data_IF_985718752272
#
_entry.id   IF_985718752272
#
_cell.length_a   1.000
_cell.length_b   1.000
_cell.length_c   1.000
_cell.angle_alpha   90.00
_cell.angle_beta   90.00
_cell.angle_gamma   90.00
#
_symmetry.space_group_name_H-M   'P 1'
#
loop_
_entity.id
_entity.type
_entity.pdbx_description
1 polymer ?
#
# COMPACT_ATOMS: atom_id res chain seq x y z
N UNK A 1 22.82 -0.34 -21.16
CA UNK A 1 22.65 -1.53 -20.80
C UNK A 1 22.08 -1.60 -19.50
N UNK A 2 21.15 -2.79 -19.27
CA UNK A 2 21.01 -3.32 -18.05
C UNK A 2 21.57 -3.00 -16.99
N UNK A 3 20.68 -2.43 -15.67
CA UNK A 3 21.22 -2.76 -14.15
C UNK A 3 21.57 -4.33 -14.32
N UNK A 4 22.48 -4.88 -14.64
CA UNK A 4 23.08 -6.39 -14.83
C UNK A 4 21.90 -7.80 -14.42
N UNK A 5 21.21 -8.25 -15.06
CA UNK A 5 20.82 -9.38 -15.00
C UNK A 5 19.59 -9.69 -15.19
N UNK A 6 18.43 -8.16 -15.29
CA UNK A 6 17.12 -8.15 -15.43
C UNK A 6 16.39 -8.33 -17.33
N UNK A 7 15.38 -8.92 -17.41
CA UNK A 7 14.68 -9.04 -18.73
C UNK A 7 14.75 -8.11 -19.64
N UNK A 8 13.71 -6.90 -18.50
CA UNK A 8 13.80 -5.58 -19.60
C UNK A 8 14.38 -4.36 -18.42
N UNK A 9 15.10 -3.01 -18.68
CA UNK A 9 15.57 -2.48 -18.04
C UNK A 9 14.70 -1.21 -17.48
N UNK A 10 14.21 -0.57 -16.73
CA UNK A 10 13.17 0.71 -15.98
C UNK A 10 13.38 1.92 -17.34
N UNK A 11 14.16 2.34 -17.85
CA UNK A 11 14.32 3.14 -18.90
C UNK A 11 13.69 2.72 -20.29
N UNK A 12 14.16 1.51 -20.57
CA UNK A 12 13.13 0.68 -22.15
C UNK A 12 11.97 0.57 -21.61
N UNK A 13 11.49 0.16 -20.41
CA UNK A 13 9.94 0.02 -20.08
C UNK A 13 9.37 0.99 -20.06
N UNK A 14 9.88 2.07 -19.38
CA UNK A 14 8.73 3.46 -19.35
C UNK A 14 9.59 4.31 -20.87
N UNK A 15 10.19 3.96 -21.40
CA UNK A 15 10.38 4.56 -23.32
C UNK A 15 9.04 3.72 -23.50
N UNK A 16 8.44 2.25 -23.75
CA UNK A 16 7.67 1.53 -24.28
C UNK A 16 6.57 1.85 -23.64
N UNK A 17 6.21 2.58 -22.74
CA UNK A 17 4.94 2.80 -21.87
C UNK A 17 4.88 4.46 -22.70
N UNK A 18 5.87 4.83 -22.49
CA UNK A 18 5.01 6.32 -23.47
C UNK A 18 4.27 6.40 -24.55
N UNK A 19 4.54 5.18 -25.84
CA UNK A 19 3.14 5.09 -26.53
C UNK A 19 2.38 4.10 -26.34
N UNK A 20 3.00 2.94 -25.67
CA UNK A 20 1.83 1.42 -25.46
C UNK A 20 1.59 1.41 -24.59
N UNK A 21 0.38 0.78 -23.83
CA UNK A 21 0.24 -0.07 -22.94
C UNK A 21 0.80 -1.58 -22.79
N UNK A 22 2.02 -1.77 -21.34
CA UNK A 22 2.90 -3.31 -21.39
C UNK A 22 2.61 -3.84 -20.60
N UNK A 23 2.56 -5.14 -21.03
CA UNK A 23 2.29 -6.03 -20.06
C UNK A 23 3.36 -7.45 -19.58
N UNK A 24 3.98 -7.74 -18.45
CA UNK A 24 5.35 -8.39 -18.81
C UNK A 24 4.90 -9.71 -17.70
N UNK A 25 5.04 -10.83 -18.55
CA UNK A 25 4.27 -11.91 -17.96
C UNK A 25 5.55 -12.82 -17.94
N UNK A 26 5.23 -13.70 -16.27
CA UNK A 26 6.58 -14.70 -16.62
C UNK A 26 5.35 -16.10 -16.50
N UNK A 27 6.26 -17.07 -16.99
CA UNK A 27 5.42 -18.20 -17.18
C UNK A 27 6.53 -19.58 -16.73
N UNK A 28 6.05 -20.61 -16.29
CA UNK A 28 7.30 -21.61 -16.11
C UNK A 28 8.24 -21.81 -17.05
N UNK A 29 8.10 -21.46 -18.57
CA UNK A 29 8.71 -21.41 -19.86
C UNK A 29 9.91 -20.21 -20.02
N UNK A 30 9.52 -19.00 -18.83
CA UNK A 30 10.17 -17.55 -19.05
C UNK A 30 9.33 -17.04 -18.98
N UNK A 31 10.02 -15.53 -19.56
CA UNK A 31 9.57 -14.23 -19.31
C UNK A 31 8.95 -13.83 -20.81
N UNK A 32 7.34 -13.16 -21.34
CA UNK A 32 6.89 -12.65 -22.21
C UNK A 32 6.23 -11.42 -21.93
N UNK A 33 7.03 -10.25 -22.74
CA UNK A 33 6.20 -8.80 -23.15
C UNK A 33 5.59 -8.57 -24.08
N UNK A 34 4.60 -7.93 -23.71
CA UNK A 34 3.48 -7.34 -24.76
C UNK A 34 4.06 -6.13 -25.02
N UNK A 35 3.68 -5.32 -25.60
CA UNK A 35 4.26 -3.60 -26.07
C UNK A 35 5.29 -3.09 -25.61
N UNK A 36 6.25 -3.80 -25.28
CA UNK A 36 7.65 -3.41 -25.15
C UNK A 36 8.46 -4.96 -25.91
N UNK A 37 9.48 -4.39 -25.73
CA UNK A 37 10.83 -6.00 -25.94
C UNK A 37 11.57 -5.94 -24.61
N UNK A 38 11.48 -7.35 -24.36
CA UNK A 38 12.26 -7.86 -23.27
C UNK A 38 13.67 -8.82 -23.50
N UNK A 39 13.88 -9.40 -23.24
CA UNK A 39 14.85 -10.46 -23.10
C UNK A 39 14.09 -11.80 -23.00
N UNK A 40 13.98 -12.74 -24.35
CA UNK A 40 12.95 -14.23 -24.45
C UNK A 40 14.21 -14.75 -23.38
N UNK A 41 13.21 -15.53 -22.09
CA UNK A 41 14.22 -16.51 -21.95
C UNK A 41 15.48 -16.00 -20.29
N UNK A 42 15.13 -16.38 -19.74
CA UNK A 42 15.92 -16.51 -18.46
C UNK A 42 15.75 -17.64 -18.19
N UNK A 43 16.80 -18.40 -17.95
CA UNK A 43 17.06 -19.73 -17.19
C UNK A 43 17.19 -19.29 -15.28
N UNK A 44 16.07 -20.16 -15.20
CA UNK A 44 15.64 -20.09 -13.77
C UNK A 44 14.73 -19.48 -13.22
N UNK A 45 13.65 -18.72 -13.64
CA UNK A 45 13.02 -18.24 -13.25
C UNK A 45 11.61 -18.46 -12.37
N UNK A 46 11.81 -18.79 -11.29
CA UNK A 46 10.56 -19.87 -10.23
C UNK A 46 9.29 -18.81 -10.35
N UNK A 47 8.92 -18.52 -11.74
CA UNK A 47 7.89 -17.60 -12.30
C UNK A 47 7.39 -16.06 -11.44
N UNK A 48 8.22 -15.50 -10.57
CA UNK A 48 8.06 -14.79 -9.60
C UNK A 48 8.73 -12.98 -10.64
N UNK A 49 8.33 -11.99 -10.49
CA UNK A 49 8.51 -10.92 -10.79
C UNK A 49 8.87 -10.15 -10.02
N UNK A 50 10.75 -9.33 -10.43
CA UNK A 50 11.53 -8.68 -9.49
C UNK A 50 11.87 -7.31 -10.28
N UNK A 51 10.87 -6.08 -9.73
CA UNK A 51 11.03 -4.89 -10.05
C UNK A 51 12.43 -4.05 -9.28
N UNK A 52 13.77 -4.27 -9.89
CA UNK A 52 14.75 -4.06 -9.66
C UNK A 52 15.40 -2.69 -10.05
N UNK A 53 15.11 -2.23 -11.00
CA UNK A 53 15.30 -0.96 -12.00
C UNK A 53 14.22 -0.02 -11.94
N UNK A 54 14.31 1.24 -11.65
CA UNK A 54 13.02 2.09 -11.86
C UNK A 54 12.40 2.46 -12.70
N UNK A 55 11.13 2.32 -13.01
CA UNK A 55 10.23 2.89 -14.00
C UNK A 55 8.97 4.04 -13.58
N UNK A 56 9.55 5.28 -14.87
CA UNK A 56 8.69 6.16 -14.62
C UNK A 56 8.18 6.44 -16.33
N UNK A 57 6.68 6.62 -15.97
CA UNK A 57 6.48 7.11 -17.71
C UNK A 57 5.03 8.46 -17.34
N UNK A 58 4.47 9.20 -18.08
CA UNK A 58 3.72 10.33 -18.18
C UNK A 58 2.54 10.31 -19.01
N UNK A 59 3.12 9.15 -20.12
CA UNK A 59 1.46 8.62 -20.95
C UNK A 59 0.63 7.88 -20.17
N UNK A 60 -0.94 8.35 -20.79
CA UNK A 60 -2.04 7.79 -20.05
C UNK A 60 -2.35 6.16 -20.33
N UNK A 61 -1.03 5.21 -20.32
CA UNK A 61 -0.96 3.91 -20.62
C UNK A 61 -0.81 3.32 -19.25
N UNK A 62 -0.95 1.90 -19.12
CA UNK A 62 -1.25 0.63 -18.40
C UNK A 62 0.15 0.02 -18.41
N UNK A 63 0.65 -0.15 -17.12
CA UNK A 63 1.74 -1.56 -16.44
C UNK A 63 0.78 -2.27 -16.08
N UNK A 64 1.42 -3.75 -16.83
CA UNK A 64 0.14 -4.87 -16.68
C UNK A 64 1.74 -5.83 -15.80
N UNK A 65 1.70 -6.36 -14.64
CA UNK A 65 2.57 -6.94 -14.21
C UNK A 65 1.97 -8.45 -13.73
N UNK A 66 2.01 -9.80 -14.47
CA UNK A 66 1.36 -10.86 -14.41
C UNK A 66 2.63 -11.88 -14.15
N UNK A 67 2.67 -11.90 -12.96
CA UNK A 67 3.56 -13.35 -12.23
C UNK A 67 3.15 -14.53 -11.96
N UNK A 68 3.10 -15.47 -12.59
CA UNK A 68 2.71 -16.75 -12.52
C UNK A 68 3.39 -16.94 -11.09
N UNK A 69 3.72 -16.53 -10.20
CA UNK A 69 3.92 -16.46 -8.40
C UNK A 69 3.90 -15.35 -8.45
N UNK A 70 4.86 -14.87 -7.79
CA UNK A 70 4.71 -13.15 -6.62
C UNK A 70 5.83 -12.49 -7.30
N UNK A 71 4.86 -11.05 -6.84
CA UNK A 71 5.74 -9.83 -7.59
C UNK A 71 6.66 -9.21 -6.01
N UNK A 72 7.63 -8.62 -6.63
CA UNK A 72 8.58 -8.38 -5.76
C UNK A 72 9.08 -6.67 -6.06
N UNK A 73 8.39 -5.48 -5.33
CA UNK A 73 9.15 -4.10 -5.87
C UNK A 73 9.94 -3.60 -5.45
N UNK A 74 11.13 -3.82 -5.92
CA UNK A 74 12.61 -3.55 -4.71
C UNK A 74 12.89 -2.24 -5.58
N UNK A 75 12.39 -1.32 -6.62
CA UNK A 75 12.62 -0.54 -7.03
C UNK A 75 11.05 0.13 -7.25
N UNK A 76 11.24 1.99 -7.56
CA UNK A 76 10.04 3.03 -7.48
C UNK A 76 9.35 2.11 -9.14
N UNK A 77 7.63 2.38 -8.96
CA UNK A 77 7.18 2.56 -9.92
C UNK A 77 6.71 4.01 -9.89
N UNK A 78 6.24 4.67 -11.15
CA UNK A 78 6.11 6.05 -11.30
C UNK A 78 5.06 6.25 -12.57
N UNK A 79 3.65 6.31 -12.24
CA UNK A 79 2.91 6.84 -13.34
C UNK A 79 2.48 8.07 -13.04
N UNK A 80 3.27 9.33 -13.87
CA UNK A 80 3.61 10.84 -14.34
C UNK A 80 1.40 11.04 -14.12
N UNK A 81 0.65 10.51 -15.04
CA UNK A 81 -0.15 10.86 -16.07
C UNK A 81 -1.63 10.51 -14.54
N UNK A 82 -3.00 11.17 -14.56
CA UNK A 82 -3.74 10.83 -14.36
C UNK A 82 -4.58 9.65 -14.38
N UNK A 83 -4.53 9.29 -15.71
CA UNK A 83 -5.03 8.05 -16.34
C UNK A 83 -4.18 7.14 -16.69
N UNK A 84 -2.67 7.13 -16.05
CA UNK A 84 -1.78 6.13 -16.26
C UNK A 84 -2.15 4.89 -15.13
N UNK A 85 -1.64 3.90 -15.39
CA UNK A 85 -2.39 2.73 -14.50
C UNK A 85 -1.39 1.77 -14.10
N UNK A 86 -1.30 0.92 -12.97
CA UNK A 86 -0.73 0.14 -12.87
C UNK A 86 -1.59 -1.59 -12.38
N UNK A 87 -0.92 -2.14 -13.21
CA UNK A 87 -2.32 -3.63 -12.38
C UNK A 87 -1.20 -4.62 -11.93
N UNK A 88 -1.27 -5.40 -10.95
CA UNK A 88 -0.34 -6.54 -10.06
C UNK A 88 -1.07 -8.13 -10.15
N UNK A 89 -0.99 -8.75 -11.18
CA UNK A 89 -1.42 -9.92 -11.68
C UNK A 89 -0.68 -11.14 -11.02
N UNK A 90 -0.49 -11.89 -9.35
CA UNK A 90 -0.11 -12.57 -8.81
C UNK A 90 -0.38 -13.89 -8.70
N UNK A 91 0.07 -15.25 -8.95
CA UNK A 91 -0.13 -16.42 -8.56
C UNK A 91 -0.65 -16.69 -9.57
N UNK A 92 -0.34 -16.65 -10.80
CA UNK A 92 -1.06 -16.66 -11.90
C UNK A 92 -0.90 -18.13 -12.57
N UNK A 93 0.04 -19.37 -11.94
CA UNK A 93 -0.29 -20.36 -11.92
C UNK A 93 -1.42 -21.69 -11.15
N UNK A 94 -2.26 -20.68 -10.32
CA UNK A 94 -2.75 -21.61 -9.87
C UNK A 94 -4.42 -21.12 -10.14
N UNK A 95 -5.14 -21.57 -9.71
CA UNK A 95 -6.80 -20.79 -8.90
C UNK A 95 -6.31 -20.21 -7.95
N UNK A 96 -7.25 -18.78 -7.70
CA UNK A 96 -7.26 -18.60 -6.24
C UNK A 96 -7.78 -18.90 -4.91
N UNK A 97 -8.30 -19.84 -5.09
CA UNK A 97 -8.38 -20.43 -3.63
C UNK A 97 -7.21 -21.08 -2.96
N UNK A 98 -6.73 -20.89 -2.24
CA UNK A 98 -5.61 -21.55 -1.53
C UNK A 98 -4.25 -20.58 -2.36
N UNK A 99 -4.60 -20.19 -2.63
CA UNK A 99 -3.30 -19.65 -3.44
C UNK A 99 -2.75 -18.64 -2.35
N UNK A 100 -0.96 -18.97 -2.33
CA UNK A 100 -0.35 -18.13 -1.17
C UNK A 100 0.12 -16.75 -1.68
N UNK A 101 0.23 -16.70 -3.30
CA UNK A 101 1.47 -16.34 -3.78
C UNK A 101 0.99 -14.47 -3.38
N UNK A 102 2.04 -13.39 -3.24
CA UNK A 102 1.39 -12.17 -2.96
C UNK A 102 2.64 -11.33 -4.07
N UNK A 103 1.88 -9.91 -3.65
CA UNK A 103 2.79 -9.14 -3.99
C UNK A 103 3.79 -8.14 -2.49
N UNK A 104 5.19 -7.63 -3.13
CA UNK A 104 5.35 -7.05 -1.57
C UNK A 104 6.25 -6.37 -1.83
N UNK A 105 6.80 -4.98 -1.33
CA UNK A 105 7.68 -4.56 -1.59
C UNK A 105 9.35 -4.68 -0.47
N UNK A 106 10.06 -4.75 -1.44
CA UNK A 106 11.47 -4.71 -0.78
C UNK A 106 12.51 -2.97 -0.92
N UNK A 107 11.92 -2.09 -1.05
CA UNK A 107 11.97 -0.87 -0.95
C UNK A 107 11.96 0.22 -1.59
N UNK A 108 11.45 -0.58 -2.65
CA UNK A 108 10.72 0.72 -4.10
C UNK A 108 9.38 1.34 -3.43
N UNK A 109 8.73 2.12 -4.22
CA UNK A 109 7.28 2.79 -4.16
C UNK A 109 6.47 2.18 -5.44
N UNK A 110 5.21 2.25 -5.04
CA UNK A 110 4.24 3.05 -6.63
C UNK A 110 3.41 4.15 -6.10
N UNK A 111 4.31 5.01 -6.97
CA UNK A 111 3.52 6.47 -7.18
C UNK A 111 2.88 6.76 -7.96
N UNK A 112 1.28 7.00 -7.92
CA UNK A 112 0.50 7.45 -8.74
C UNK A 112 -0.33 8.51 -7.75
N UNK A 113 -1.13 9.36 -9.10
CA UNK A 113 -1.81 9.90 -9.18
C UNK A 113 -3.40 9.38 -8.50
N UNK A 114 -4.25 10.16 -7.86
CA UNK A 114 -5.41 10.27 -7.47
C UNK A 114 -6.10 9.60 -7.96
N UNK A 115 -6.87 8.20 -8.07
CA UNK A 115 -7.81 8.05 -9.21
C UNK A 115 -8.14 6.41 -8.81
N UNK A 116 -8.86 5.85 -10.05
CA UNK A 116 -9.21 4.97 -9.97
C UNK A 116 -7.93 3.90 -11.27
N UNK A 117 -6.77 3.97 -10.64
CA UNK A 117 -5.76 3.85 -11.47
C UNK A 117 -4.68 2.44 -10.97
N UNK A 118 -5.22 1.72 -10.19
CA UNK A 118 -4.03 0.77 -9.46
C UNK A 118 -5.59 -0.54 -9.36
N UNK A 119 -5.16 -1.43 -9.52
CA UNK A 119 -5.46 -3.17 -9.76
C UNK A 119 -5.00 -4.15 -9.59
N UNK A 120 -5.36 -5.18 -8.80
CA UNK A 120 -4.48 -6.05 -8.11
C UNK A 120 -5.51 -7.51 -8.56
N UNK A 121 -5.07 -8.43 -8.72
CA UNK A 121 -5.72 -9.98 -8.99
C UNK A 121 -4.59 -11.15 -8.25
N UNK A 122 -5.27 -11.54 -7.58
CA UNK A 122 -5.04 -13.35 -7.33
C UNK A 122 -5.32 -14.50 -8.08
N UNK A 123 -4.41 -14.96 -8.52
CA UNK A 123 -4.67 -16.59 -9.31
C UNK A 123 -5.63 -16.32 -10.47
N UNK A 124 -5.10 -17.18 -11.20
CA UNK A 124 -5.84 -17.36 -13.07
C UNK A 124 -6.92 -16.82 -12.75
N UNK A 125 -8.15 -17.12 -11.92
CA UNK A 125 -9.58 -17.15 -11.87
C UNK A 125 -10.23 -16.07 -11.11
N UNK A 126 -9.04 -15.63 -10.74
CA UNK A 126 -9.21 -14.62 -9.27
C UNK A 126 -10.10 -13.34 -10.09
N UNK A 127 -10.75 -12.47 -9.46
CA UNK A 127 -11.22 -11.24 -9.77
C UNK A 127 -10.37 -10.10 -9.36
N UNK A 128 -10.43 -8.95 -10.45
CA UNK A 128 -9.43 -7.73 -10.31
C UNK A 128 -10.22 -7.34 -9.51
N UNK A 129 -9.09 -6.43 -8.63
CA UNK A 129 -10.12 -5.51 -7.62
C UNK A 129 -9.40 -4.54 -7.79
N UNK A 130 -9.91 -3.50 -8.29
CA UNK A 130 -9.93 -2.31 -7.91
C UNK A 130 -9.46 -1.52 -6.41
N UNK A 131 -8.74 -0.61 -6.76
CA UNK A 131 -8.50 0.00 -5.53
C UNK A 131 -8.48 1.66 -6.08
N UNK A 132 -8.80 2.08 -4.53
CA UNK A 132 -9.09 4.03 -5.05
C UNK A 132 -7.67 4.45 -4.69
N UNK A 133 -6.61 5.01 -5.12
CA UNK A 133 -5.53 5.80 -5.14
C UNK A 133 -6.04 7.12 -4.62
N UNK A 134 -5.22 7.22 -3.55
CA UNK A 134 -5.73 8.79 -2.58
C UNK A 134 -3.86 8.78 -2.66
N UNK A 135 -3.64 10.49 -2.63
CA UNK A 135 -2.82 11.10 -2.83
C UNK A 135 -2.66 12.50 -1.49
N UNK A 136 -3.60 12.67 -0.76
CA UNK A 136 -4.18 13.53 0.01
C UNK A 136 -4.76 13.47 1.02
N UNK A 137 -4.24 14.44 2.03
CA UNK A 137 -5.14 14.65 3.22
C UNK A 137 -6.43 14.64 3.23
N UNK A 138 -7.21 15.80 2.81
CA UNK A 138 -8.18 15.76 2.86
C UNK A 138 -8.48 16.93 3.38
N UNK A 139 -9.98 17.15 3.69
CA UNK A 139 -10.04 17.96 4.88
C UNK A 139 -10.81 17.58 6.23
N UNK A 140 -10.99 18.46 6.77
CA UNK A 140 -11.73 17.98 8.27
C UNK A 140 -12.90 17.45 7.99
N UNK A 141 -13.18 16.20 8.12
CA UNK A 141 -15.05 15.63 8.16
C UNK A 141 -15.03 15.07 6.87
N UNK A 142 -14.07 15.27 6.25
CA UNK A 142 -14.14 14.39 4.83
C UNK A 142 -14.76 13.18 5.10
N UNK A 143 -15.59 13.07 3.68
CA UNK A 143 -16.81 11.37 3.46
C UNK A 143 -16.28 11.44 1.86
N UNK A 144 -15.34 11.78 0.97
CA UNK A 144 -15.36 11.91 -0.16
C UNK A 144 -14.91 10.55 -0.48
N UNK A 145 -14.13 9.96 -0.25
CA UNK A 145 -13.09 8.89 -0.37
C UNK A 145 -12.74 8.75 -1.32
N UNK A 146 -11.97 10.07 -1.54
CA UNK A 146 -10.55 10.50 -2.44
C UNK A 146 -9.67 11.02 -1.59
N UNK A 147 -9.70 10.55 -0.79
CA UNK A 147 -8.54 11.54 0.72
C UNK A 147 -8.75 10.58 1.61
N UNK A 148 -7.27 10.69 2.79
CA UNK A 148 -7.53 10.05 3.46
C UNK A 148 -8.32 10.11 4.40
N UNK A 149 -8.60 11.51 4.96
CA UNK A 149 -9.67 11.86 6.21
C UNK A 149 -10.76 11.46 5.45
N UNK A 150 -11.35 11.30 4.40
CA UNK A 150 -12.42 10.60 3.18
C UNK A 150 -12.53 9.34 3.05
N UNK A 151 -11.88 7.88 3.72
CA UNK A 151 -12.01 6.94 3.67
C UNK A 151 -13.22 6.53 4.78
N UNK A 152 -13.36 7.45 5.55
CA UNK A 152 -14.51 7.91 6.16
C UNK A 152 -16.20 7.63 5.58
N UNK A 153 -16.01 7.99 4.23
CA UNK A 153 -17.26 7.66 3.51
C UNK A 153 -17.96 6.22 3.15
N UNK A 154 -16.64 5.67 2.73
CA UNK A 154 -16.82 3.72 2.95
C UNK A 154 -15.92 2.84 3.20
N UNK A 155 -16.07 2.47 4.45
CA UNK A 155 -14.82 1.98 5.58
C UNK A 155 -14.96 0.50 4.92
N UNK A 156 -15.46 -0.17 3.97
CA UNK A 156 -15.56 -1.58 3.58
C UNK A 156 -14.78 -1.14 1.78
N UNK A 157 -14.53 -0.25 1.62
CA UNK A 157 -13.17 0.29 0.08
C UNK A 157 -12.30 -0.41 -0.09
N UNK A 158 -11.46 -0.49 -1.00
CA UNK A 158 -10.39 -0.76 -0.98
C UNK A 158 -9.10 0.50 -1.46
N UNK A 159 -8.48 0.63 -0.79
CA UNK A 159 -7.56 2.24 -0.56
C UNK A 159 -6.42 2.12 -0.48
N UNK A 160 -5.36 2.84 -2.01
CA UNK A 160 -4.28 2.87 -1.56
C UNK A 160 -3.45 4.15 -1.45
N UNK A 161 -2.18 4.43 -0.91
CA UNK A 161 -1.43 5.89 -1.15
C UNK A 161 -0.90 5.87 -2.14
N UNK A 162 -0.80 7.03 -3.43
CA UNK A 162 -0.21 7.08 -4.27
C UNK A 162 0.91 7.72 -4.37
N UNK A 163 1.02 8.79 -3.05
CA UNK A 163 1.98 9.50 -2.45
C UNK A 163 2.41 9.53 -1.02
N UNK A 164 3.46 10.06 -0.49
CA UNK A 164 3.23 10.79 0.97
C UNK A 164 2.09 11.71 1.65
N UNK A 165 1.32 11.65 2.39
CA UNK A 165 0.32 12.30 2.99
C UNK A 165 1.66 13.06 4.43
N UNK A 166 1.12 14.41 4.23
CA UNK A 166 1.64 15.28 5.46
C UNK A 166 0.01 15.23 5.96
N UNK A 167 -0.09 15.61 7.47
CA UNK A 167 -1.19 15.30 8.07
C UNK A 167 -0.95 16.27 9.15
N UNK A 168 0.08 17.25 9.15
CA UNK A 168 0.24 18.03 9.96
C UNK A 168 -1.15 19.21 10.34
N UNK A 169 -1.70 19.26 9.25
CA UNK A 169 -2.61 20.24 9.42
C UNK A 169 -4.00 20.20 10.22
N UNK A 170 -3.70 18.67 10.88
CA UNK A 170 -4.63 18.32 11.37
C UNK A 170 -4.81 18.87 13.21
N UNK A 171 -3.59 18.96 13.52
CA UNK A 171 -3.17 19.70 14.53
C UNK A 171 -4.42 20.38 15.12
N UNK A 172 -4.56 21.54 14.09
CA UNK A 172 -5.74 22.94 13.89
C UNK A 172 -7.52 22.21 13.60
N UNK A 173 -7.32 21.15 13.56
CA UNK A 173 -8.72 20.37 12.97
C UNK A 173 -9.51 20.17 13.92
N UNK A 174 -11.00 20.16 13.93
CA UNK A 174 -12.39 20.13 14.52
C UNK A 174 -11.72 20.87 16.04
N UNK A 175 -11.53 21.83 15.99
CA UNK A 175 -11.38 22.88 17.53
C UNK A 175 -9.82 22.26 18.18
N UNK A 176 -8.81 21.58 17.95
CA UNK A 176 -7.43 21.27 18.19
C UNK A 176 -8.12 19.86 18.65
N UNK A 177 -9.14 18.99 18.10
CA UNK A 177 -9.45 17.48 18.59
C UNK A 177 -8.51 16.71 17.36
N UNK A 178 -8.07 17.32 16.27
CA UNK A 178 -7.46 16.73 15.69
C UNK A 178 -8.00 15.75 14.14
N UNK A 179 -7.54 14.91 13.62
CA UNK A 179 -8.54 13.97 13.23
C UNK A 179 -9.16 13.15 13.20
N UNK A 180 -10.18 12.99 12.18
CA UNK A 180 -11.41 11.77 12.93
C UNK A 180 -10.73 10.46 12.73
N UNK A 181 -10.55 9.63 13.24
CA UNK A 181 -10.27 8.24 13.56
C UNK A 181 -11.20 7.85 11.86
N UNK A 182 -10.23 6.44 11.76
CA UNK A 182 -11.21 5.87 10.24
C UNK A 182 -11.57 4.74 10.96
N UNK A 183 -13.12 5.12 10.83
CA UNK A 183 -14.23 3.87 11.96
C UNK A 183 -14.22 4.06 13.01
N UNK A 184 -15.02 3.50 13.83
CA UNK A 184 -14.75 3.83 15.10
C UNK A 184 -15.44 2.34 15.98
N UNK A 185 -15.88 2.20 17.18
CA UNK A 185 -16.10 1.00 17.80
C UNK A 185 -17.61 0.10 17.01
N UNK A 186 -18.92 1.46 16.72
CA UNK A 186 -19.82 0.42 16.20
C UNK A 186 -19.56 0.53 14.63
N UNK A 187 -18.95 1.33 14.06
CA UNK A 187 -19.05 1.47 12.15
C UNK A 187 -16.98 1.23 12.34
N UNK A 188 -16.76 -0.29 12.06
CA UNK A 188 -15.50 -0.57 12.09
C UNK A 188 -14.94 -0.39 10.67
N UNK A 189 -13.89 -0.12 10.27
CA UNK A 189 -13.34 -0.43 9.14
C UNK A 189 -12.97 -2.18 9.06
N UNK A 190 -13.92 -2.16 7.72
CA UNK A 190 -13.54 -3.48 7.28
C UNK A 190 -13.18 -3.44 5.57
N UNK A 191 -12.46 -2.57 5.07
CA UNK A 191 -11.73 -2.37 3.69
C UNK A 191 -10.25 -2.63 3.99
N UNK A 192 -9.83 -2.70 2.79
CA UNK A 192 -8.18 -2.48 2.88
C UNK A 192 -7.53 -1.04 2.71
N UNK A 193 -6.73 -1.04 3.50
CA UNK A 193 -5.71 0.29 3.00
C UNK A 193 -4.44 -0.46 2.97
N UNK A 194 -3.56 -0.29 1.76
CA UNK A 194 -1.85 -0.59 1.24
C UNK A 194 -1.39 0.91 1.16
N UNK A 195 -0.27 1.42 1.98
CA UNK A 195 0.65 2.53 2.08
C UNK A 195 0.93 2.24 0.82
N UNK A 196 1.57 1.19 -0.15
CA UNK A 196 2.41 1.26 -1.28
C UNK A 196 4.02 1.47 -1.16
N UNK A 197 4.12 1.46 -0.01
CA UNK A 197 5.67 1.90 0.71
C UNK A 197 5.63 3.67 1.00
N UNK A 198 4.54 4.08 0.97
CA UNK A 198 4.28 5.96 1.47
C UNK A 198 3.99 6.26 2.92
N UNK A 199 4.36 7.20 3.52
CA UNK A 199 4.08 7.59 5.02
C UNK A 199 2.86 8.37 4.98
N UNK A 200 2.38 8.30 6.55
CA UNK A 200 1.86 9.10 6.94
C UNK A 200 2.60 10.36 8.10
N UNK A 201 2.63 11.72 7.78
CA UNK A 201 3.59 12.01 8.62
C UNK A 201 2.76 13.80 9.75
N UNK A 202 3.10 13.85 10.76
CA UNK A 202 2.41 15.18 11.79
C UNK A 202 1.12 14.84 11.72
N UNK A 203 0.31 13.37 11.75
CA UNK A 203 -0.52 13.28 11.94
C UNK A 203 -1.02 13.59 13.93
N UNK A 204 -2.20 14.19 13.67
CA UNK A 204 -2.45 14.54 15.21
C UNK A 204 -4.08 14.89 15.34
N UNK A 205 -4.27 13.52 16.60
CA UNK A 205 -5.38 12.99 17.12
C UNK A 205 -5.71 13.60 18.47
N UNK A 206 -6.47 13.88 19.31
CA UNK A 206 -7.04 13.94 20.26
C UNK A 206 -8.58 13.83 20.98
N UNK A 207 -8.87 12.76 21.56
CA UNK A 207 -9.75 12.36 21.57
C UNK A 207 -10.51 11.66 22.19
N UNK A 208 -11.84 10.90 22.45
CA UNK A 208 -11.80 9.80 23.76
C UNK A 208 -11.46 8.44 23.51
N UNK A 209 -12.31 7.77 23.36
CA UNK A 209 -11.83 6.17 23.37
C UNK A 209 -11.47 5.53 21.53
N UNK A 210 -10.02 4.12 21.55
CA UNK A 210 -10.36 3.98 20.87
C UNK A 210 -9.98 5.03 19.98
N UNK A 211 -8.21 5.71 19.84
CA UNK A 211 -7.44 6.56 19.34
C UNK A 211 -6.43 5.83 18.48
N UNK A 212 -6.42 6.39 17.26
CA UNK A 212 -5.16 5.37 16.22
C UNK A 212 -5.79 6.59 14.63
N UNK A 213 -5.29 6.38 13.64
CA UNK A 213 -5.44 6.64 12.82
C UNK A 213 -6.55 5.25 12.24
N UNK A 214 -6.49 4.53 12.84
CA UNK A 214 -7.74 4.13 12.89
C UNK A 214 -8.68 3.94 13.85
N UNK A 215 -10.26 4.27 14.06
CA UNK A 215 -10.70 3.60 15.37
C UNK A 215 -10.85 2.48 15.96
N UNK A 216 -10.98 1.71 14.80
CA UNK A 216 -11.12 0.25 14.73
C UNK A 216 -11.07 -0.57 13.82
N UNK A 217 -10.16 -1.45 13.59
CA UNK A 217 -10.18 -2.30 12.62
C UNK A 217 -11.15 -3.62 13.05
N UNK A 218 -12.05 -3.90 12.00
CA UNK A 218 -13.11 -5.10 11.93
C UNK A 218 -12.23 -5.93 11.92
N UNK A 219 -13.00 -7.34 11.58
CA UNK A 219 -12.83 -8.74 11.52
C UNK A 219 -12.54 -8.62 9.52
N UNK A 220 -11.54 -8.96 9.17
CA UNK A 220 -11.21 -8.74 7.98
C UNK A 220 -10.68 -7.67 7.15
N UNK A 221 -10.50 -6.81 7.74
CA UNK A 221 -9.85 -5.58 7.79
C UNK A 221 -8.49 -6.16 6.90
N UNK A 222 -7.58 -4.83 6.33
CA UNK A 222 -6.50 -5.44 6.24
C UNK A 222 -5.88 -4.05 5.59
N UNK A 223 -4.58 -3.37 6.72
CA UNK A 223 -3.53 -2.56 6.79
C UNK A 223 -2.13 -2.80 6.44
N UNK A 224 -1.38 -2.95 4.82
CA UNK A 224 -0.29 -2.91 4.92
C UNK A 224 0.54 -1.78 4.10
N UNK A 225 1.82 -1.74 4.47
CA UNK A 225 3.08 -1.12 3.53
C UNK A 225 2.97 0.16 3.82
N UNK A 226 2.36 1.02 5.30
CA UNK A 226 1.93 1.98 5.80
C UNK A 226 3.18 2.12 6.55
N UNK A 227 3.92 3.39 6.22
CA UNK A 227 4.67 4.48 7.41
C UNK A 227 3.54 5.52 8.32
N UNK A 228 3.58 5.52 9.51
CA UNK A 228 3.23 6.53 10.58
C UNK A 228 4.28 6.98 11.18
N UNK A 229 4.10 8.58 10.29
CA UNK A 229 5.70 9.03 10.71
C UNK A 229 5.48 10.12 12.30
N UNK A 230 6.21 10.66 13.33
CA UNK A 230 5.98 11.68 14.04
C UNK A 230 4.33 12.36 14.29
N UNK A 231 3.69 11.08 14.79
CA UNK A 231 2.24 11.54 15.28
C UNK A 231 1.99 11.54 16.65
N UNK A 232 1.04 12.47 16.98
CA UNK A 232 0.96 13.12 18.33
C UNK A 232 -0.76 12.59 18.32
N UNK A 233 -0.90 11.61 19.59
CA UNK A 233 -1.86 10.85 19.54
C UNK A 233 -2.17 11.19 20.78
N UNK A 234 -3.07 11.58 21.39
CA UNK A 234 -3.70 11.61 22.60
C UNK A 234 -5.17 11.39 22.99
N UNK A 235 -5.62 10.94 24.13
CA UNK A 235 -6.39 10.05 24.49
C UNK A 235 -7.37 9.28 26.04
N UNK A 236 -8.27 8.90 25.82
CA UNK A 236 -8.53 7.92 27.11
C UNK A 236 -9.04 6.70 26.93
N UNK A 237 -7.95 5.91 27.88
CA UNK A 237 -8.76 4.09 27.58
C UNK A 237 -7.36 3.97 26.35
N UNK A 238 -7.71 3.21 25.10
CA UNK A 238 -7.25 2.49 23.99
C UNK A 238 -6.90 3.47 23.18
N UNK A 239 -5.84 3.55 22.96
CA UNK A 239 -4.54 4.48 22.32
C UNK A 239 -3.50 3.72 21.78
N UNK A 240 -3.01 3.73 20.14
CA UNK A 240 -2.46 3.54 19.62
C UNK A 240 -2.14 4.08 18.40
N UNK A 241 -0.98 4.36 17.63
CA UNK A 241 -0.73 5.14 16.47
C UNK A 241 -1.18 4.71 15.26
N UNK A 242 -1.33 3.66 15.35
CA UNK A 242 -2.03 2.96 14.17
C UNK A 242 -3.49 2.53 14.38
N UNK A 243 -3.72 2.22 15.42
CA UNK A 243 -5.51 0.96 15.35
C UNK A 243 -5.43 1.65 17.06
N UNK A 244 -7.20 2.25 17.54
CA UNK A 244 -7.23 2.49 18.73
C UNK A 244 -7.68 0.71 19.27
N UNK A 245 -8.59 0.06 18.43
CA UNK A 245 -8.68 -1.26 18.78
C UNK A 245 -8.11 -2.41 17.30
N UNK A 246 -7.83 -3.77 17.66
CA UNK A 246 -7.47 -4.28 16.30
C UNK A 246 -8.24 -5.70 16.56
N UNK A 247 -8.84 -6.16 15.14
CA UNK A 247 -9.66 -7.67 14.85
C UNK A 247 -9.07 -7.81 13.46
N UNK A 248 -8.12 -7.10 12.54
CA UNK A 248 -7.94 -7.24 10.94
C UNK A 248 -6.58 -7.61 11.18
N UNK A 249 -6.07 -7.76 10.27
CA UNK A 249 -4.72 -8.04 9.73
C UNK A 249 -3.81 -6.64 9.16
N UNK A 250 -2.88 -6.31 10.10
CA UNK A 250 -1.62 -5.98 10.05
C UNK A 250 -0.50 -5.84 9.68
N UNK A 251 0.14 -5.29 8.73
CA UNK A 251 1.55 -6.46 8.10
C UNK A 251 2.50 -5.50 7.44
N UNK A 252 3.83 -5.28 7.48
CA UNK A 252 4.86 -4.71 6.64
C UNK A 252 4.55 -2.93 7.27
N UNK A 253 3.81 -2.33 8.35
CA UNK A 253 3.93 -1.00 8.59
C UNK A 253 4.71 -0.55 9.39
N UNK A 254 5.05 0.43 9.94
CA UNK A 254 5.66 0.82 11.29
C UNK A 254 5.11 2.12 11.88
N UNK A 255 5.65 2.56 12.67
CA UNK A 255 5.62 3.86 13.01
C UNK A 255 6.53 4.44 13.80
N UNK A 256 6.65 5.29 13.38
CA UNK A 256 8.44 6.05 14.37
C UNK A 256 7.98 7.58 14.69
N UNK A 257 8.69 8.11 15.63
CA UNK A 257 8.70 8.96 16.31
C UNK A 257 7.41 9.64 17.01
N UNK A 258 6.65 8.57 16.76
CA UNK A 258 5.37 9.09 17.67
C UNK A 258 4.86 9.16 19.41
N UNK A 259 4.53 10.51 19.67
CA UNK A 259 4.20 11.28 20.79
C UNK A 259 2.68 10.38 21.56
N UNK A 260 2.91 9.84 22.62
CA UNK A 260 1.26 9.37 23.42
C UNK A 260 1.09 10.03 24.54
N UNK A 261 -0.22 10.71 24.49
CA UNK A 261 -0.91 11.51 26.15
C UNK A 261 -2.38 11.04 26.43
N UNK A 262 -2.28 10.46 27.71
CA UNK A 262 -3.57 10.07 27.74
C UNK A 262 -3.37 9.42 29.51
N UNK A 263 -4.30 8.56 29.58
CA UNK A 263 -4.74 7.68 30.71
C UNK A 263 -5.00 6.50 30.09
N UNK A 264 -4.06 5.63 30.11
CA UNK A 264 -3.70 4.17 29.65
C UNK A 264 -3.82 2.95 30.00
N UNK A 265 -5.21 2.05 29.74
CA UNK A 265 -5.27 0.66 30.37
C UNK A 265 -3.96 -0.19 29.45
N UNK A 266 -2.92 -0.74 30.08
CA UNK A 266 -2.10 -1.07 29.37
C UNK A 266 -2.85 -2.88 28.89
N UNK A 267 -3.22 -2.75 27.79
CA UNK A 267 -3.32 -4.13 26.87
C UNK A 267 -1.51 -4.43 26.21
N UNK A 268 -0.60 -5.63 26.96
CA UNK A 268 0.96 -5.79 26.81
C UNK A 268 -0.11 -6.79 25.62
N UNK A 269 -0.27 -6.43 24.43
CA UNK A 269 0.21 -7.64 23.20
C UNK A 269 1.74 -7.39 22.85
N UNK A 270 1.71 -8.85 22.61
CA UNK A 270 3.22 -9.16 22.72
C UNK A 270 3.81 -8.95 21.17
N UNK A 271 4.31 -7.58 21.32
CA UNK A 271 5.57 -7.58 20.60
C UNK A 271 6.47 -8.46 20.75
N UNK A 272 6.74 -9.88 19.64
CA UNK A 272 7.68 -10.41 19.77
C UNK A 272 8.96 -10.16 18.78
N UNK A 273 9.82 -9.04 19.26
CA UNK A 273 11.10 -8.65 18.90
C UNK A 273 12.51 -9.01 19.37
N UNK A 274 11.96 -10.55 18.23
CA UNK A 274 13.59 -11.43 18.13
C UNK A 274 14.61 -10.42 18.01
N UNK A 275 15.09 -10.23 18.72
CA UNK A 275 16.86 -9.55 19.12
C UNK A 275 17.55 -10.41 19.02
N UNK A 276 17.97 -11.19 17.72
CA UNK A 276 19.19 -12.37 18.11
C UNK A 276 20.64 -11.10 18.42
N UNK A 277 20.85 -11.41 19.24
CA UNK A 277 22.11 -10.73 19.69
C UNK A 277 22.95 -11.88 20.06
N UNK A 278 24.08 -11.66 18.95
CA UNK A 278 25.36 -12.76 18.45
C UNK A 278 26.39 -12.07 19.85
N UNK A 279 27.09 -12.44 20.26
CA UNK A 279 28.03 -12.43 21.30
C UNK A 279 28.44 -13.72 22.36
N UNK A 280 30.26 -14.24 22.03
CA UNK A 280 31.04 -14.47 21.85
C UNK A 280 31.28 -15.75 20.89
#
# INVERSE_FOLDING_TARGET
MAASGGNITGAVLGEALASNAVTIQTSAGGTHCVGATCANGGTGTNGDIFVNDAVSWSAATKLTLSAHRNIKINANITAQNVDAQVQLDYGQDAVASGNSASYSLGGGTINLEAGDNFVTKLGSDGVATPWKVITSLGIASSTTRTDLQGINGDLGGNYVLGSNIDASATSGWNGGAGFLPIGDNNNRFSGSLDGLGHTITGLSINRGEYVGLFGFLGAGAMVQNLGLIESNISGSGRVDSLAGANQGTVSASYTKGSTFGGTFWVWIDRLERVWGHHSK
#
